data_IF_622345214497
#
_entry.id   IF_622345214497
#
_cell.length_a   1.000
_cell.length_b   1.000
_cell.length_c   1.000
_cell.angle_alpha   90.00
_cell.angle_beta   90.00
_cell.angle_gamma   90.00
#
_symmetry.space_group_name_H-M   'P 1'
#
loop_
_entity.id
_entity.type
_entity.pdbx_description
1 polymer ?
#
# COMPACT_ATOMS: atom_id res chain seq x y z
N UNK A 1 -53.88 -12.54 4.74
CA UNK A 1 -53.35 -12.93 5.69
C UNK A 1 -51.94 -12.58 6.61
N UNK A 2 -51.41 -11.71 5.14
CA UNK A 2 -50.02 -10.99 5.76
C UNK A 2 -49.58 -10.17 6.30
N UNK A 3 -50.93 -9.38 6.51
CA UNK A 3 -51.19 -7.59 7.34
C UNK A 3 -50.71 -7.71 9.04
N UNK A 4 -51.49 -8.98 9.14
CA UNK A 4 -51.72 -8.79 10.81
C UNK A 4 -50.00 -9.18 11.72
N UNK A 5 -49.23 -10.11 10.35
CA UNK A 5 -47.93 -9.91 10.93
C UNK A 5 -46.89 -8.78 11.27
N UNK A 6 -47.14 -7.70 9.95
CA UNK A 6 -46.78 -6.72 10.43
C UNK A 6 -47.39 -6.04 11.32
N UNK A 7 -48.38 -5.49 11.61
CA UNK A 7 -49.46 -4.78 12.93
C UNK A 7 -48.65 -5.70 14.33
N UNK A 8 -48.48 -6.87 14.26
CA UNK A 8 -47.74 -7.28 15.44
C UNK A 8 -46.54 -7.04 15.80
N UNK A 9 -45.80 -7.08 14.66
CA UNK A 9 -44.50 -6.32 14.96
C UNK A 9 -44.24 -4.58 15.17
N UNK A 10 -45.46 -4.10 15.07
CA UNK A 10 -45.20 -2.57 14.91
C UNK A 10 -45.51 -2.39 15.84
N UNK A 11 -46.44 -3.16 16.81
CA UNK A 11 -47.21 -3.06 18.64
C UNK A 11 -45.73 -3.75 19.37
N UNK A 12 -45.01 -5.06 19.19
CA UNK A 12 -44.11 -5.30 19.78
C UNK A 12 -42.91 -4.24 19.58
N UNK A 13 -42.64 -3.67 18.55
CA UNK A 13 -41.75 -2.47 18.46
C UNK A 13 -41.64 -0.95 19.36
N UNK A 14 -43.21 -1.03 19.43
CA UNK A 14 -43.63 0.46 20.06
C UNK A 14 -43.93 0.23 21.96
N UNK A 15 -43.70 -1.11 22.35
CA UNK A 15 -44.38 -1.27 23.58
C UNK A 15 -42.10 -1.65 24.05
N UNK A 16 -41.30 -1.83 22.99
CA UNK A 16 -40.21 -2.14 23.47
C UNK A 16 -39.94 -3.57 24.30
N UNK A 17 -40.05 -4.47 23.53
CA UNK A 17 -39.92 -6.02 24.62
C UNK A 17 -38.93 -6.36 24.21
N UNK A 18 -38.52 -5.92 23.77
CA UNK A 18 -36.73 -6.40 23.10
C UNK A 18 -35.70 -4.88 24.44
N UNK A 19 -36.24 -3.45 25.12
CA UNK A 19 -35.70 -3.23 25.99
C UNK A 19 -34.51 -2.15 24.85
N UNK A 20 -34.80 -2.32 23.72
CA UNK A 20 -33.47 -2.11 22.66
C UNK A 20 -33.49 -0.41 22.56
N UNK A 21 -34.49 0.42 22.79
CA UNK A 21 -34.65 1.28 23.38
C UNK A 21 -33.88 2.11 24.02
N UNK A 22 -33.85 1.45 25.40
CA UNK A 22 -33.52 1.59 26.49
C UNK A 22 -32.06 1.41 26.67
N UNK A 23 -31.52 0.47 25.99
CA UNK A 23 -30.04 0.05 25.95
C UNK A 23 -29.49 1.40 25.32
N UNK A 24 -30.34 1.44 23.72
CA UNK A 24 -29.28 2.94 23.32
C UNK A 24 -29.39 4.01 23.79
N UNK A 25 -30.54 4.68 24.88
CA UNK A 25 -30.72 5.93 25.64
C UNK A 25 -29.47 5.43 26.32
N UNK A 26 -29.17 4.67 27.27
CA UNK A 26 -28.54 4.47 28.00
C UNK A 26 -26.69 4.97 27.90
N UNK A 27 -26.51 4.20 26.63
CA UNK A 27 -25.35 4.23 25.45
C UNK A 27 -24.67 5.92 25.56
N UNK A 28 -26.14 6.42 25.05
CA UNK A 28 -25.92 7.95 25.03
C UNK A 28 -25.65 8.97 26.39
N UNK A 29 -26.15 8.18 27.44
CA UNK A 29 -25.83 8.74 28.82
C UNK A 29 -24.35 8.91 29.40
N UNK A 30 -23.74 7.89 28.59
CA UNK A 30 -22.37 7.76 29.65
C UNK A 30 -22.15 6.59 30.37
N UNK A 31 -22.81 5.40 30.79
CA UNK A 31 -23.20 4.46 31.09
C UNK A 31 -23.33 3.16 30.00
N UNK A 32 -22.30 2.52 29.79
CA UNK A 32 -22.48 1.41 28.94
C UNK A 32 -22.89 0.03 29.71
N UNK A 33 -23.96 -0.57 29.30
CA UNK A 33 -24.73 -1.69 29.78
C UNK A 33 -24.49 -2.64 31.00
N UNK A 34 -23.06 -2.48 31.11
CA UNK A 34 -22.11 -2.64 31.94
C UNK A 34 -21.56 -1.92 32.99
N UNK A 35 -22.41 -1.15 33.48
CA UNK A 35 -21.74 0.12 34.33
C UNK A 35 -20.78 0.71 34.26
N UNK A 36 -19.86 0.60 33.10
CA UNK A 36 -18.87 1.06 33.03
C UNK A 36 -19.00 2.43 32.46
N UNK A 37 -17.75 3.29 33.38
CA UNK A 37 -18.30 4.84 33.53
C UNK A 37 -17.76 5.47 32.20
N UNK A 38 -18.20 6.24 31.20
CA UNK A 38 -17.29 6.56 29.52
C UNK A 38 -16.52 7.56 30.17
N UNK A 39 -16.58 8.28 31.36
CA UNK A 39 -16.25 9.79 31.79
C UNK A 39 -15.25 9.46 32.15
N UNK A 40 -14.24 8.35 32.98
CA UNK A 40 -13.15 8.39 33.19
C UNK A 40 -11.73 8.86 32.24
N UNK A 41 -12.76 8.50 30.85
CA UNK A 41 -11.02 8.58 30.16
C UNK A 41 -11.11 10.17 29.88
N UNK A 42 -12.05 10.99 30.26
CA UNK A 42 -12.35 12.34 29.86
C UNK A 42 -11.58 13.33 30.73
N UNK A 43 -11.72 12.69 32.30
CA UNK A 43 -10.92 13.41 33.17
C UNK A 43 -9.53 13.09 33.35
N UNK A 44 -9.04 11.45 33.04
CA UNK A 44 -7.68 11.45 32.38
C UNK A 44 -6.74 12.43 31.16
N UNK A 45 -7.52 12.18 30.11
CA UNK A 45 -7.16 13.50 29.23
C UNK A 45 -6.91 15.07 30.09
N UNK A 46 -8.02 15.48 30.88
CA UNK A 46 -8.10 16.56 31.46
C UNK A 46 -7.00 16.35 32.38
N UNK A 47 -6.92 15.43 32.80
CA UNK A 47 -5.19 15.65 33.93
C UNK A 47 -3.88 15.62 33.14
N UNK A 48 -3.45 14.92 32.29
CA UNK A 48 -2.84 15.34 31.27
C UNK A 48 -2.76 16.47 30.69
N UNK A 49 -3.41 16.87 30.03
CA UNK A 49 -3.35 18.20 29.42
C UNK A 49 -2.97 19.27 30.31
N UNK A 50 -3.32 19.74 32.08
CA UNK A 50 -3.20 20.17 32.97
C UNK A 50 -1.44 19.89 33.41
N UNK A 51 -1.02 18.95 33.47
CA UNK A 51 0.63 18.81 34.32
C UNK A 51 1.67 18.61 33.02
N UNK A 52 1.03 19.24 31.31
CA UNK A 52 1.84 19.37 30.33
C UNK A 52 2.07 20.72 30.71
N UNK A 53 1.18 21.79 30.82
CA UNK A 53 0.82 23.39 30.67
C UNK A 53 1.83 23.86 32.36
N UNK A 54 1.76 22.73 33.43
CA UNK A 54 2.71 22.91 34.69
C UNK A 54 3.93 22.89 34.12
N UNK A 55 4.53 22.04 33.58
CA UNK A 55 5.95 21.78 33.21
C UNK A 55 5.71 22.41 32.13
N UNK A 56 5.23 22.88 31.61
CA UNK A 56 6.06 24.09 30.02
C UNK A 56 5.30 25.23 30.28
N UNK A 57 5.34 26.37 31.15
CA UNK A 57 4.70 27.50 31.09
C UNK A 57 5.24 28.19 30.17
N UNK A 58 6.22 28.31 29.10
CA UNK A 58 6.58 28.78 28.15
C UNK A 58 6.03 28.37 26.83
N UNK A 59 5.15 27.57 26.78
CA UNK A 59 4.62 26.70 25.75
C UNK A 59 3.17 27.69 25.10
N UNK A 60 3.73 27.78 24.48
CA UNK A 60 2.07 28.90 23.74
C UNK A 60 1.15 28.20 23.37
N UNK A 61 -0.21 28.43 23.75
CA UNK A 61 -1.34 27.43 23.39
C UNK A 61 -1.71 28.02 21.85
N UNK A 62 -1.09 26.96 21.05
CA UNK A 62 -1.78 27.17 19.19
C UNK A 62 -2.94 26.99 19.41
N UNK A 63 -4.19 28.35 19.08
CA UNK A 63 -5.39 28.10 18.57
C UNK A 63 -5.55 27.27 17.42
N UNK A 64 -6.12 26.56 17.18
CA UNK A 64 -6.62 25.60 16.12
C UNK A 64 -7.29 26.16 14.97
N UNK A 65 -7.39 27.86 15.07
CA UNK A 65 -8.00 28.33 14.41
C UNK A 65 -6.69 30.07 14.17
N UNK A 66 -5.71 29.70 14.64
CA UNK A 66 -5.28 30.69 14.36
C UNK A 66 -4.11 30.47 12.83
N UNK A 67 -4.20 31.57 11.99
CA UNK A 67 -3.57 31.05 10.79
C UNK A 67 -2.35 30.91 10.73
N UNK A 68 -1.71 29.54 10.43
CA UNK A 68 -0.39 28.73 10.30
C UNK A 68 0.56 29.60 10.00
N UNK A 69 0.57 30.53 8.87
CA UNK A 69 1.28 31.94 8.32
C UNK A 69 2.20 32.70 9.49
N UNK A 70 1.24 33.18 10.42
CA UNK A 70 1.87 34.09 11.58
C UNK A 70 2.47 32.98 12.27
N UNK A 71 2.39 31.69 12.72
CA UNK A 71 3.99 30.66 13.29
C UNK A 71 4.97 30.44 12.58
N UNK A 72 5.04 30.44 11.00
CA UNK A 72 6.05 30.54 10.05
C UNK A 72 6.45 31.96 10.15
N UNK A 73 6.44 33.16 10.69
CA UNK A 73 6.69 34.30 10.01
C UNK A 73 7.67 34.72 11.68
N UNK A 74 7.63 34.17 13.04
CA UNK A 74 7.64 33.98 14.10
C UNK A 74 9.56 33.69 13.88
N UNK A 75 10.44 34.33 14.40
CA UNK A 75 12.06 34.59 13.56
C UNK A 75 12.07 33.51 15.32
N UNK A 76 13.35 32.89 15.16
CA UNK A 76 13.58 32.22 16.23
C UNK A 76 14.69 33.16 17.03
N UNK A 77 14.33 33.14 18.41
CA UNK A 77 15.09 34.10 18.73
C UNK A 77 16.66 33.50 19.45
N UNK A 78 17.91 33.56 18.37
CA UNK A 78 18.91 32.69 18.38
C UNK A 78 19.39 33.38 19.27
N UNK A 79 20.15 33.46 20.22
CA UNK A 79 21.12 34.00 20.85
C UNK A 79 22.45 33.94 20.66
N UNK A 80 22.86 35.36 20.55
CA UNK A 80 24.21 36.04 19.65
C UNK A 80 25.40 34.93 20.84
N UNK A 81 25.71 33.87 20.06
CA UNK A 81 26.78 32.79 21.11
C UNK A 81 28.31 33.38 20.52
N UNK A 82 28.57 34.25 19.51
CA UNK A 82 29.79 34.74 18.67
C UNK A 82 30.62 33.26 18.30
N UNK A 83 29.59 32.40 17.88
CA UNK A 83 30.08 31.34 17.02
C UNK A 83 30.39 31.50 15.87
N UNK A 84 30.11 32.64 14.67
CA UNK A 84 30.55 33.52 13.45
C UNK A 84 31.77 33.76 13.94
N UNK A 85 31.81 34.40 14.61
CA UNK A 85 33.04 35.07 15.14
C UNK A 85 34.38 34.26 15.41
N UNK A 86 34.48 32.75 15.81
CA UNK A 86 35.37 31.88 15.49
C UNK A 86 35.24 30.89 14.71
N UNK A 87 34.19 31.10 13.62
CA UNK A 87 34.49 30.37 12.47
C UNK A 87 35.74 31.19 11.50
N UNK A 88 35.26 32.54 11.62
CA UNK A 88 35.89 33.51 10.68
C UNK A 88 37.55 33.81 11.50
N UNK A 89 38.04 32.82 12.35
CA UNK A 89 39.20 33.43 13.03
C UNK A 89 39.34 34.33 14.08
N UNK A 90 38.17 35.09 13.86
CA UNK A 90 38.07 36.87 15.01
C UNK A 90 38.26 36.06 16.56
N UNK A 91 38.13 36.76 17.37
CA UNK A 91 38.13 36.86 18.56
C UNK A 91 36.74 37.01 19.10
N UNK A 92 36.09 35.76 19.70
CA UNK A 92 34.93 35.37 20.38
C UNK A 92 34.56 35.49 21.73
N UNK A 93 35.97 36.37 22.30
CA UNK A 93 35.61 36.24 23.66
C UNK A 93 35.09 38.11 23.93
N UNK A 94 34.39 38.25 25.34
CA UNK A 94 33.93 39.81 25.35
C UNK A 94 32.47 40.27 25.62
N UNK A 95 32.15 41.13 25.38
CA UNK A 95 30.55 41.30 25.88
C UNK A 95 30.09 40.90 24.73
N UNK A 96 28.15 40.82 24.23
CA UNK A 96 27.39 40.69 23.33
C UNK A 96 27.63 41.92 22.04
N UNK A 97 27.28 43.13 22.73
CA UNK A 97 28.11 44.05 22.02
C UNK A 97 29.02 44.21 20.91
N UNK A 98 30.35 43.95 21.79
CA UNK A 98 31.62 43.93 21.34
C UNK A 98 31.72 42.90 20.40
N UNK A 99 31.03 41.15 20.37
CA UNK A 99 30.70 40.55 19.05
C UNK A 99 30.37 40.82 18.14
N UNK A 100 29.22 41.91 18.48
CA UNK A 100 28.55 42.17 17.12
C UNK A 100 29.38 43.05 16.32
N UNK A 101 29.87 44.00 16.90
CA UNK A 101 30.82 44.94 16.02
C UNK A 101 31.65 44.39 15.67
N UNK A 102 32.04 43.35 15.97
CA UNK A 102 33.43 42.25 15.26
C UNK A 102 32.81 41.80 14.11
N UNK A 103 31.97 41.40 13.82
CA UNK A 103 31.13 40.60 12.93
C UNK A 103 30.11 42.02 12.32
N UNK A 104 30.00 43.07 12.64
CA UNK A 104 30.21 43.70 11.34
C UNK A 104 30.93 44.53 10.63
N UNK A 105 32.40 44.80 11.55
CA UNK A 105 33.32 44.91 10.55
C UNK A 105 33.41 43.76 9.13
N UNK A 106 33.38 42.80 9.20
CA UNK A 106 32.95 42.07 7.97
C UNK A 106 32.39 42.05 7.08
N UNK A 107 31.12 42.99 7.46
CA UNK A 107 30.46 43.02 6.48
C UNK A 107 31.09 44.07 5.15
N UNK A 108 31.45 44.97 5.40
CA UNK A 108 32.23 45.96 5.37
C UNK A 108 33.79 46.56 4.99
N UNK A 109 34.10 45.42 5.46
CA UNK A 109 35.80 45.23 4.84
C UNK A 109 36.16 43.74 5.41
N UNK A 110 36.68 43.64 3.77
CA UNK A 110 37.14 41.88 3.77
C UNK A 110 38.00 41.79 4.82
N UNK A 111 37.85 39.94 5.17
CA UNK A 111 39.29 39.68 5.98
C UNK A 111 40.24 39.98 5.72
N UNK A 112 40.55 39.88 4.42
CA UNK A 112 41.99 40.37 4.34
C UNK A 112 42.72 41.24 4.69
N UNK A 113 41.80 42.78 4.89
CA UNK A 113 42.36 43.83 4.87
C UNK A 113 41.94 44.21 6.83
N UNK A 114 41.17 43.35 7.45
CA UNK A 114 41.25 44.05 8.81
C UNK A 114 42.27 43.50 9.82
N UNK A 115 43.20 44.34 10.48
CA UNK A 115 43.84 44.69 11.54
C UNK A 115 43.83 43.23 12.42
N UNK A 116 45.29 43.08 12.34
CA UNK A 116 46.14 41.89 13.12
C UNK A 116 44.91 41.92 14.55
N UNK A 117 44.97 42.70 15.10
CA UNK A 117 44.73 42.77 16.78
C UNK A 117 42.94 42.59 16.74
N UNK A 118 41.92 42.03 16.03
CA UNK A 118 40.56 41.35 15.56
C UNK A 118 40.62 39.91 15.60
N UNK A 119 42.06 38.94 15.08
CA UNK A 119 41.83 37.66 15.23
C UNK A 119 42.53 37.23 16.38
N UNK A 120 42.25 36.27 16.43
CA UNK A 120 42.62 35.15 17.91
C UNK A 120 44.27 34.64 17.52
N UNK A 121 44.89 35.27 18.87
CA UNK A 121 46.30 34.50 18.43
C UNK A 121 46.39 33.22 18.29
N UNK A 122 47.31 33.09 16.97
CA UNK A 122 47.21 31.72 15.93
C UNK A 122 46.93 32.08 14.86
N UNK A 123 46.05 32.72 14.82
CA UNK A 123 45.06 32.70 13.33
C UNK A 123 45.45 32.88 11.75
N UNK A 124 46.70 33.55 11.93
CA UNK A 124 47.59 33.99 10.61
C UNK A 124 49.07 33.54 10.83
N UNK A 125 49.27 31.99 10.55
CA UNK A 125 49.89 30.98 10.13
C UNK A 125 50.37 30.82 8.75
N UNK A 126 51.35 31.18 7.80
CA UNK A 126 51.84 30.61 6.98
C UNK A 126 51.29 30.57 5.89
N UNK A 127 51.53 31.99 4.89
CA UNK A 127 51.77 31.77 3.53
C UNK A 127 52.47 30.48 2.82
N UNK A 128 51.49 29.63 2.49
CA UNK A 128 52.40 28.84 1.44
C UNK A 128 50.81 28.15 0.77
N UNK A 129 51.43 27.65 -1.07
CA UNK A 129 51.00 27.34 -1.76
C UNK A 129 49.62 27.83 -2.48
N UNK A 130 49.99 28.94 -3.12
CA UNK A 130 48.94 29.52 -4.51
C UNK A 130 48.67 28.18 -5.71
N UNK A 131 49.11 27.35 -5.62
CA UNK A 131 49.05 25.94 -6.52
C UNK A 131 47.70 25.05 -5.91
N UNK A 132 47.59 25.04 -4.36
CA UNK A 132 47.10 24.27 -3.62
C UNK A 132 45.70 25.03 -3.47
N UNK A 133 45.44 26.39 -3.46
CA UNK A 133 44.36 26.94 -3.92
C UNK A 133 43.21 26.74 -4.94
N UNK A 134 44.37 26.84 -6.34
CA UNK A 134 43.71 26.88 -7.76
C UNK A 134 43.22 25.19 -7.76
N UNK A 135 43.92 24.45 -7.51
CA UNK A 135 43.61 23.27 -7.41
C UNK A 135 42.15 22.66 -6.53
N UNK A 136 42.01 23.38 -5.47
CA UNK A 136 40.69 23.42 -4.51
C UNK A 136 39.73 24.18 -5.44
N UNK A 137 39.93 25.38 -5.90
CA UNK A 137 38.77 26.09 -6.83
C UNK A 137 38.17 25.30 -7.59
N UNK A 138 39.38 24.61 -8.61
CA UNK A 138 39.38 23.80 -9.82
C UNK A 138 38.23 22.22 -8.96
N UNK A 139 38.20 21.82 -7.90
CA UNK A 139 37.62 20.56 -7.17
C UNK A 139 36.42 21.23 -6.60
N UNK A 140 36.27 21.98 -6.15
CA UNK A 140 35.23 22.95 -5.89
C UNK A 140 34.33 23.30 -6.90
N UNK A 141 34.65 23.86 -7.98
CA UNK A 141 33.70 24.16 -9.23
C UNK A 141 33.59 22.61 -10.01
N UNK A 142 34.16 21.92 -10.41
CA UNK A 142 34.27 20.32 -10.70
C UNK A 142 32.57 19.69 -9.54
N UNK A 143 33.33 19.75 -8.31
CA UNK A 143 31.96 19.03 -7.42
C UNK A 143 30.55 20.00 -7.34
N UNK A 144 30.91 21.12 -7.68
CA UNK A 144 29.21 22.24 -7.58
C UNK A 144 28.68 21.68 -8.98
N UNK A 145 29.51 21.27 -10.27
CA UNK A 145 29.25 21.05 -11.95
C UNK A 145 28.29 19.49 -10.91
N UNK A 146 29.16 18.70 -10.82
CA UNK A 146 28.67 17.30 -10.30
C UNK A 146 27.06 17.19 -9.46
N UNK A 147 27.40 18.30 -8.59
CA UNK A 147 26.04 18.21 -7.38
C UNK A 147 24.49 18.76 -8.23
N UNK A 148 24.85 19.82 -9.49
CA UNK A 148 24.09 20.51 -10.09
C UNK A 148 23.23 19.23 -11.08
N UNK A 149 24.44 18.35 -11.87
CA UNK A 149 24.12 17.07 -12.33
C UNK A 149 23.17 16.14 -11.95
N UNK A 150 23.91 15.92 -10.52
CA UNK A 150 22.60 15.04 -9.82
C UNK A 150 21.66 15.26 -9.31
N UNK A 151 20.96 16.59 -9.26
CA UNK A 151 20.22 17.36 -8.68
C UNK A 151 18.89 17.04 -10.06
N UNK A 152 19.52 17.28 -10.85
CA UNK A 152 18.68 17.21 -12.06
C UNK A 152 18.35 15.66 -12.56
N UNK A 153 18.96 14.62 -12.56
CA UNK A 153 18.98 13.49 -12.74
C UNK A 153 18.32 13.02 -11.61
N UNK A 154 18.28 13.26 -10.10
CA UNK A 154 17.34 13.14 -9.12
C UNK A 154 16.06 14.10 -8.87
N UNK A 155 15.93 14.86 -9.16
CA UNK A 155 14.83 15.94 -9.52
C UNK A 155 13.57 15.41 -9.10
N UNK A 156 13.00 14.57 -9.71
CA UNK A 156 11.64 13.35 -9.00
C UNK A 156 11.74 12.86 -7.44
N UNK A 157 13.03 12.49 -7.12
CA UNK A 157 13.27 12.11 -5.85
C UNK A 157 13.81 12.94 -4.74
N UNK A 158 14.30 14.41 -5.51
CA UNK A 158 14.29 15.48 -4.16
C UNK A 158 13.35 16.02 -4.62
N UNK A 159 12.02 15.98 -5.31
CA UNK A 159 10.50 16.80 -5.02
C UNK A 159 9.85 15.14 -3.88
N UNK A 160 10.25 14.07 -4.13
CA UNK A 160 9.01 13.50 -3.60
C UNK A 160 9.39 13.38 -1.79
N UNK A 161 11.17 13.71 -1.92
CA UNK A 161 11.34 13.81 -0.63
C UNK A 161 10.92 15.59 -0.01
N UNK A 162 10.81 16.28 -0.31
CA UNK A 162 9.94 17.43 0.22
C UNK A 162 8.96 17.16 0.34
N UNK A 163 8.03 16.55 -0.64
CA UNK A 163 6.25 16.11 -0.24
C UNK A 163 6.65 15.29 1.16
N UNK A 164 7.49 14.21 1.53
CA UNK A 164 7.47 13.76 2.55
C UNK A 164 7.80 14.28 3.29
N UNK A 165 8.79 15.28 3.55
CA UNK A 165 8.53 16.26 4.75
C UNK A 165 7.75 17.23 5.15
N UNK A 166 7.14 17.95 3.83
CA UNK A 166 5.87 18.32 4.43
C UNK A 166 4.83 17.47 4.49
N UNK A 167 4.24 16.18 4.43
CA UNK A 167 3.49 15.24 4.83
C UNK A 167 3.92 15.07 6.46
N UNK A 168 4.98 14.54 6.70
CA UNK A 168 5.77 14.71 8.17
C UNK A 168 5.34 15.78 9.00
N UNK A 169 5.56 17.01 8.69
CA UNK A 169 5.56 18.09 9.50
C UNK A 169 3.66 18.52 9.36
N UNK A 170 3.01 17.88 8.58
CA UNK A 170 1.39 18.35 8.55
C UNK A 170 0.99 16.81 9.45
N UNK A 171 1.63 15.68 9.89
CA UNK A 171 0.72 14.60 10.19
C UNK A 171 0.92 15.03 12.21
N UNK A 172 -0.21 14.31 12.61
CA UNK A 172 -0.12 14.42 13.82
C UNK A 172 0.58 13.79 14.91
N UNK A 173 0.87 13.18 16.23
CA UNK A 173 2.06 12.79 16.79
C UNK A 173 2.04 11.34 16.69
N UNK A 174 0.28 10.85 16.67
CA UNK A 174 -0.08 9.62 16.64
C UNK A 174 0.47 8.99 15.16
N UNK A 175 0.08 9.73 14.18
CA UNK A 175 0.57 9.12 12.65
C UNK A 175 2.15 9.52 12.52
N UNK A 176 3.01 10.45 13.69
CA UNK A 176 4.52 10.18 13.42
C UNK A 176 4.60 8.90 14.24
N UNK A 177 3.99 8.59 15.26
CA UNK A 177 4.57 6.93 15.68
C UNK A 177 3.90 5.78 15.01
N UNK A 178 3.28 6.14 14.41
CA UNK A 178 2.71 4.83 13.75
C UNK A 178 3.78 4.94 11.97
N UNK A 179 4.40 6.25 11.32
CA UNK A 179 5.37 6.04 10.50
C UNK A 179 6.51 5.38 10.77
N UNK A 180 6.71 5.41 12.37
CA UNK A 180 8.19 5.22 12.50
C UNK A 180 8.28 3.50 13.01
N UNK A 181 7.22 3.20 13.58
CA UNK A 181 6.75 1.79 13.53
C UNK A 181 6.71 0.84 12.56
N UNK A 182 6.29 1.93 11.44
CA UNK A 182 6.45 0.89 10.14
C UNK A 182 8.11 0.82 9.73
N UNK A 183 8.79 2.03 9.75
CA UNK A 183 9.70 2.73 9.12
C UNK A 183 10.91 1.20 9.94
N UNK A 184 11.05 1.21 11.13
CA UNK A 184 11.13 0.15 12.35
C UNK A 184 10.89 -1.03 11.51
N UNK A 185 9.86 -1.54 11.34
CA UNK A 185 9.27 -2.89 10.70
C UNK A 185 9.87 -3.31 9.52
N UNK A 186 10.44 -2.26 8.73
CA UNK A 186 11.01 -2.34 7.47
C UNK A 186 12.10 -2.86 7.40
N UNK A 187 12.95 -2.42 7.81
CA UNK A 187 14.21 -2.69 8.71
C UNK A 187 14.35 -4.59 9.51
N UNK A 188 13.36 -4.75 9.83
CA UNK A 188 13.43 -6.06 9.98
C UNK A 188 12.67 -6.98 9.21
N UNK A 189 12.18 -6.51 7.89
CA UNK A 189 11.56 -7.88 7.05
C UNK A 189 12.55 -8.21 6.25
N UNK A 190 13.76 -7.59 6.13
CA UNK A 190 14.34 -7.98 4.86
C UNK A 190 15.43 -9.44 5.17
N UNK A 191 14.86 -10.24 5.93
CA UNK A 191 15.14 -11.25 6.25
C UNK A 191 13.59 -12.48 6.98
N UNK A 192 13.11 -12.57 5.86
CA UNK A 192 12.10 -14.21 6.21
C UNK A 192 10.41 -14.01 5.79
N UNK A 193 10.50 -14.82 4.53
CA UNK A 193 9.01 -14.94 4.13
C UNK A 193 7.78 -14.07 3.50
N UNK A 194 7.25 -14.58 2.25
CA UNK A 194 5.96 -14.32 1.90
C UNK A 194 5.01 -14.24 2.40
N UNK A 195 4.51 -13.27 3.08
CA UNK A 195 2.96 -12.60 2.85
C UNK A 195 3.07 -11.50 3.68
N UNK A 196 2.90 -10.36 3.33
CA UNK A 196 2.46 -9.07 4.02
C UNK A 196 0.81 -9.31 4.05
N UNK A 197 1.26 -9.45 5.49
CA UNK A 197 -0.06 -9.41 6.32
C UNK A 197 -0.52 -7.76 6.68
N UNK A 198 -1.34 -7.46 5.82
CA UNK A 198 -1.85 -5.93 4.96
C UNK A 198 -2.64 -5.62 6.62
N UNK A 199 -2.51 -4.94 7.30
CA UNK A 199 -3.76 -4.26 8.82
C UNK A 199 -4.76 -4.32 7.91
N UNK A 200 -6.37 -5.01 7.95
CA UNK A 200 -7.19 -4.75 7.81
C UNK A 200 -8.44 -4.26 8.53
N UNK A 201 -8.44 -3.45 9.22
CA UNK A 201 -9.57 -3.60 10.92
C UNK A 201 -10.79 -3.52 10.47
N UNK A 202 -11.69 -3.47 9.73
CA UNK A 202 -12.76 -3.95 9.17
C UNK A 202 -13.14 -5.31 8.01
N UNK A 203 -12.05 -6.10 7.84
CA UNK A 203 -12.15 -7.56 6.87
C UNK A 203 -13.03 -6.99 5.48
N UNK A 204 -12.36 -6.42 4.77
CA UNK A 204 -12.83 -5.88 3.65
C UNK A 204 -11.95 -5.88 2.80
N UNK A 205 -12.64 -6.95 1.84
CA UNK A 205 -11.53 -7.82 0.20
C UNK A 205 -10.71 -7.03 -0.38
N UNK A 206 -9.68 -6.98 -0.56
CA UNK A 206 -8.42 -6.49 -1.17
C UNK A 206 -8.85 -6.27 -2.63
N UNK A 207 -8.92 -5.55 -3.25
CA UNK A 207 -8.67 -5.17 -4.51
C UNK A 207 -7.76 -5.47 -5.03
N UNK A 208 -7.91 -5.66 -6.83
CA UNK A 208 -6.96 -5.53 -7.85
C UNK A 208 -5.61 -4.64 -7.83
N UNK A 209 -5.70 -3.69 -6.94
CA UNK A 209 -4.64 -2.35 -7.10
C UNK A 209 -3.92 -2.33 -5.53
N UNK A 210 -4.42 -3.20 -4.91
CA UNK A 210 -3.41 -3.33 -3.68
C UNK A 210 -4.09 -2.29 -2.34
N UNK A 211 -5.17 -1.63 -2.70
CA UNK A 211 -5.98 -1.20 -2.06
C UNK A 211 -6.71 -1.46 -1.27
N UNK A 212 -7.42 -0.82 0.05
CA UNK A 212 -8.93 -1.41 0.42
C UNK A 212 -9.97 -0.83 -0.42
N UNK A 213 -10.83 -1.97 -0.78
CA UNK A 213 -11.85 -1.19 -1.92
C UNK A 213 -12.97 -0.84 -0.97
N UNK A 214 -13.36 0.64 -1.33
CA UNK A 214 -14.56 1.45 -0.63
C UNK A 214 -16.02 0.73 -0.66
N UNK A 215 -16.33 0.43 0.42
CA UNK A 215 -17.65 -0.38 0.98
C UNK A 215 -18.50 0.15 -0.03
N UNK A 216 -19.21 0.53 -0.82
CA UNK A 216 -19.81 0.83 -1.39
C UNK A 216 -20.02 0.18 -3.07
N UNK A 217 -18.38 0.48 -3.34
CA UNK A 217 -17.82 -0.34 -4.65
C UNK A 217 -17.66 -1.98 -4.32
N UNK A 218 -17.68 -2.12 -3.61
CA UNK A 218 -17.62 -3.44 -3.03
C UNK A 218 -19.46 -4.40 -3.05
N UNK A 219 -20.16 -3.41 -2.85
CA UNK A 219 -21.53 -3.84 -2.91
C UNK A 219 -21.89 -3.60 -4.41
N UNK A 220 -21.52 -2.76 -5.05
CA UNK A 220 -22.15 -2.62 -6.64
C UNK A 220 -21.61 -3.38 -7.62
N UNK A 221 -20.13 -3.77 -6.98
CA UNK A 221 -19.69 -4.82 -8.17
C UNK A 221 -19.53 -6.39 -8.21
N UNK A 222 -20.74 -6.54 -7.03
CA UNK A 222 -20.64 -7.40 -6.16
C UNK A 222 -19.22 -8.44 -6.38
N UNK A 223 -18.49 -7.73 -5.54
CA UNK A 223 -17.13 -8.41 -4.91
C UNK A 223 -17.21 -9.19 -3.57
N UNK A 224 -18.56 -8.73 -2.94
CA UNK A 224 -18.46 -9.89 -1.60
C UNK A 224 -18.95 -11.14 -1.89
N UNK A 225 -19.37 -11.78 -3.19
CA UNK A 225 -19.96 -12.96 -3.15
C UNK A 225 -18.49 -14.10 -3.60
N UNK A 226 -18.70 -14.58 -2.75
CA UNK A 226 -17.30 -15.84 -2.79
C UNK A 226 -17.82 -16.70 -3.75
N UNK A 227 -17.31 -17.53 -4.87
CA UNK A 227 -17.28 -18.29 -5.60
C UNK A 227 -16.33 -19.30 -5.53
N UNK A 228 -16.55 -20.41 -5.18
CA UNK A 228 -15.98 -21.62 -5.11
C UNK A 228 -15.58 -22.55 -6.68
N UNK A 229 -14.63 -23.00 -6.83
CA UNK A 229 -14.13 -23.76 -8.37
C UNK A 229 -13.33 -25.22 -7.52
N UNK A 230 -14.43 -26.26 -7.67
CA UNK A 230 -13.78 -27.37 -7.30
C UNK A 230 -12.73 -28.24 -8.62
N UNK A 231 -13.24 -27.89 -9.20
CA UNK A 231 -12.00 -28.24 -10.62
C UNK A 231 -10.62 -27.58 -10.18
N UNK A 232 -10.48 -26.50 -9.81
CA UNK A 232 -9.35 -25.49 -9.39
C UNK A 232 -8.85 -26.31 -8.08
N UNK A 233 -9.34 -27.04 -7.34
CA UNK A 233 -8.87 -27.34 -6.14
C UNK A 233 -9.80 -26.46 -5.23
N UNK A 234 -10.60 -26.27 -4.98
CA UNK A 234 -11.50 -25.44 -3.94
C UNK A 234 -10.96 -24.38 -4.04
N UNK A 235 -10.15 -23.41 -4.99
CA UNK A 235 -9.85 -22.55 -4.73
C UNK A 235 -11.22 -20.95 -4.94
N UNK A 236 -11.42 -20.08 -3.88
CA UNK A 236 -12.67 -19.43 -4.10
C UNK A 236 -12.02 -18.26 -4.70
N UNK A 237 -12.68 -17.45 -5.30
CA UNK A 237 -12.66 -16.26 -6.23
C UNK A 237 -13.49 -15.44 -6.08
N UNK A 238 -13.38 -14.08 -5.64
CA UNK A 238 -14.49 -13.18 -5.38
C UNK A 238 -14.72 -11.93 -5.95
N UNK A 239 -16.03 -11.88 -6.36
CA UNK A 239 -16.93 -11.84 -7.66
C UNK A 239 -17.38 -12.02 -8.50
N UNK A 240 -17.91 -11.84 -9.48
CA UNK A 240 -18.55 -12.61 -10.83
C UNK A 240 -17.20 -12.38 -12.05
N UNK A 241 -16.88 -11.24 -11.87
CA UNK A 241 -15.66 -10.77 -13.08
C UNK A 241 -14.86 -11.61 -12.87
N UNK A 242 -13.98 -12.02 -11.46
CA UNK A 242 -12.99 -12.74 -11.22
C UNK A 242 -13.26 -14.16 -11.75
N UNK A 243 -14.82 -14.40 -11.02
CA UNK A 243 -14.97 -16.10 -11.60
C UNK A 243 -15.04 -16.25 -13.01
N UNK A 244 -15.61 -15.26 -13.79
CA UNK A 244 -15.50 -15.38 -15.71
C UNK A 244 -14.16 -15.87 -15.83
N UNK A 245 -13.26 -14.69 -15.15
CA UNK A 245 -11.80 -14.75 -16.04
C UNK A 245 -11.48 -16.03 -15.73
N UNK A 246 -11.45 -16.65 -14.39
CA UNK A 246 -10.68 -17.96 -14.05
C UNK A 246 -10.71 -19.27 -15.18
N UNK A 247 -12.09 -19.55 -15.78
CA UNK A 247 -12.08 -20.13 -16.84
C UNK A 247 -10.87 -20.40 -17.88
N UNK A 248 -10.41 -19.13 -17.93
CA UNK A 248 -9.37 -18.57 -19.16
C UNK A 248 -7.82 -18.73 -18.44
N UNK A 249 -7.52 -19.58 -17.11
CA UNK A 249 -6.51 -19.00 -16.46
C UNK A 249 -5.99 -20.15 -16.66
N UNK A 250 -4.44 -20.59 -16.16
CA UNK A 250 -3.90 -21.69 -16.80
C UNK A 250 -4.50 -22.64 -15.64
N UNK A 251 -4.46 -21.97 -14.44
CA UNK A 251 -4.84 -23.04 -13.15
C UNK A 251 -6.79 -24.04 -13.83
N UNK A 252 -7.01 -23.32 -13.99
CA UNK A 252 -8.51 -24.05 -14.58
C UNK A 252 -8.27 -24.73 -15.70
N UNK A 253 -7.41 -24.42 -16.79
CA UNK A 253 -7.58 -25.06 -18.36
C UNK A 253 -6.73 -26.41 -18.08
N UNK A 254 -5.60 -26.38 -16.77
CA UNK A 254 -4.92 -27.57 -16.21
C UNK A 254 -5.28 -28.45 -15.64
N UNK A 255 -7.16 -27.73 -14.44
CA UNK A 255 -7.56 -29.30 -14.08
C UNK A 255 -8.55 -29.48 -14.93
N UNK A 256 -8.91 -29.25 -15.96
CA UNK A 256 -10.10 -29.20 -17.45
C UNK A 256 -9.29 -30.06 -17.91
N UNK A 257 -7.76 -30.14 -18.05
CA UNK A 257 -6.46 -31.12 -19.15
C UNK A 257 -6.40 -32.28 -17.60
N UNK A 258 -6.29 -32.58 -16.83
CA UNK A 258 -6.06 -33.42 -16.23
C UNK A 258 -7.25 -34.23 -16.20
N UNK A 259 -8.46 -33.41 -16.03
CA UNK A 259 -9.75 -34.54 -16.44
C UNK A 259 -10.15 -34.97 -17.39
N UNK A 260 -9.32 -34.83 -18.69
CA UNK A 260 -9.70 -35.11 -20.24
C UNK A 260 -10.61 -34.52 -20.57
N UNK A 261 -11.08 -33.19 -20.70
CA UNK A 261 -11.93 -32.96 -21.20
C UNK A 261 -11.93 -31.67 -21.37
N UNK A 262 -11.79 -30.94 -23.14
CA UNK A 262 -11.09 -30.16 -23.77
C UNK A 262 -12.03 -28.78 -22.71
N UNK A 263 -11.16 -27.86 -22.62
CA UNK A 263 -11.82 -26.53 -22.32
C UNK A 263 -12.15 -25.81 -23.40
N UNK A 264 -13.96 -26.11 -23.16
CA UNK A 264 -14.38 -25.17 -24.69
C UNK A 264 -15.56 -24.24 -23.60
N UNK A 265 -16.27 -23.31 -24.21
CA UNK A 265 -16.95 -22.58 -24.03
C UNK A 265 -18.40 -22.94 -23.14
N UNK A 266 -19.02 -24.28 -23.53
CA UNK A 266 -19.85 -24.94 -23.01
C UNK A 266 -19.52 -25.68 -21.36
N UNK A 267 -18.13 -25.48 -21.10
CA UNK A 267 -18.27 -26.03 -20.03
C UNK A 267 -17.86 -24.38 -19.03
N UNK A 268 -18.08 -23.67 -19.29
CA UNK A 268 -17.93 -21.96 -18.48
C UNK A 268 -19.07 -22.40 -17.57
N UNK A 269 -19.09 -21.74 -16.17
CA UNK A 269 -19.92 -21.77 -14.84
C UNK A 269 -20.03 -23.05 -14.10
N UNK A 270 -19.09 -24.26 -15.01
CA UNK A 270 -19.53 -25.25 -14.51
C UNK A 270 -17.66 -25.64 -13.51
N UNK A 271 -18.21 -25.57 -11.89
CA UNK A 271 -17.15 -25.87 -10.84
C UNK A 271 -16.65 -26.89 -10.07
N UNK A 272 -18.04 -28.05 -10.32
CA UNK A 272 -18.20 -29.51 -9.88
C UNK A 272 -17.31 -30.25 -10.94
N UNK A 273 -16.65 -31.17 -10.48
CA UNK A 273 -15.96 -32.37 -10.99
C UNK A 273 -17.26 -33.20 -11.43
N UNK A 274 -18.12 -33.52 -10.93
CA UNK A 274 -18.63 -34.38 -10.81
C UNK A 274 -19.54 -33.82 -12.46
N UNK A 275 -19.89 -33.06 -12.09
CA UNK A 275 -21.52 -32.16 -13.39
C UNK A 275 -20.05 -31.91 -14.48
N UNK A 276 -18.67 -31.98 -14.53
CA UNK A 276 -17.93 -31.57 -15.86
C UNK A 276 -17.94 -32.65 -16.57
N UNK A 277 -18.02 -33.86 -15.56
CA UNK A 277 -17.59 -35.35 -16.04
C UNK A 277 -18.83 -35.60 -16.93
N UNK A 278 -19.97 -35.58 -16.20
CA UNK A 278 -21.75 -35.44 -16.26
C UNK A 278 -21.96 -34.72 -18.16
N UNK A 279 -22.06 -33.40 -18.13
CA UNK A 279 -21.78 -32.93 -19.30
C UNK A 279 -21.07 -33.68 -20.20
N UNK A 280 -19.83 -33.87 -20.33
CA UNK A 280 -19.01 -34.31 -21.16
C UNK A 280 -19.49 -35.78 -21.77
N UNK A 281 -20.15 -36.32 -21.04
CA UNK A 281 -20.68 -38.04 -21.05
C UNK A 281 -21.55 -37.63 -22.37
N UNK A 282 -22.60 -36.56 -21.67
CA UNK A 282 -23.82 -36.06 -22.80
C UNK A 282 -23.15 -35.85 -24.00
N UNK A 283 -22.03 -34.88 -23.99
CA UNK A 283 -21.57 -34.23 -25.35
C UNK A 283 -20.89 -35.28 -26.16
N UNK A 284 -20.33 -36.39 -25.55
CA UNK A 284 -19.81 -37.44 -26.32
C UNK A 284 -20.75 -38.12 -26.67
N UNK A 285 -21.63 -38.74 -26.31
CA UNK A 285 -22.91 -39.13 -26.58
C UNK A 285 -23.79 -38.50 -28.01
N UNK A 286 -23.88 -37.31 -27.70
CA UNK A 286 -24.59 -36.33 -28.68
C UNK A 286 -23.79 -36.54 -30.05
N UNK A 287 -22.15 -36.09 -29.79
CA UNK A 287 -21.10 -35.74 -30.78
C UNK A 287 -20.69 -37.02 -31.83
N UNK A 288 -21.14 -38.20 -31.61
CA UNK A 288 -21.60 -39.57 -32.16
C UNK A 288 -20.06 -40.13 -32.10
N UNK A 289 -19.12 -39.92 -30.87
CA UNK A 289 -17.99 -40.57 -30.97
C UNK A 289 -18.02 -42.19 -30.44
N UNK A 290 -19.16 -43.01 -29.70
CA UNK A 290 -20.05 -44.30 -29.84
C UNK A 290 -20.59 -44.26 -31.24
N UNK A 291 -20.69 -43.62 -32.67
CA UNK A 291 -21.20 -43.80 -33.77
C UNK A 291 -20.35 -44.87 -34.25
N UNK A 292 -20.88 -45.74 -34.31
CA UNK A 292 -20.10 -47.48 -35.51
C UNK A 292 -19.97 -46.76 -37.18
N UNK A 293 -18.10 -46.32 -37.16
CA UNK A 293 -17.77 -45.89 -38.32
C UNK A 293 -17.41 -47.23 -39.31
N UNK A 294 -18.33 -47.34 -40.50
CA UNK A 294 -18.43 -48.60 -41.06
C UNK A 294 -17.22 -48.85 -41.94
N UNK A 295 -16.30 -47.17 -42.34
CA UNK A 295 -15.08 -47.81 -42.87
C UNK A 295 -13.91 -47.89 -42.29
N UNK A 296 -14.20 -48.10 -41.12
CA UNK A 296 -12.97 -48.24 -39.96
C UNK A 296 -13.18 -49.80 -39.56
N UNK A 297 -14.36 -50.17 -39.20
CA UNK A 297 -15.21 -50.57 -38.39
C UNK A 297 -15.75 -52.30 -38.77
N UNK A 298 -16.06 -51.95 -40.32
CA UNK A 298 -16.35 -53.23 -40.81
C UNK A 298 -15.33 -53.76 -41.28
N UNK A 299 -15.24 -55.12 -41.58
CA UNK A 299 -14.24 -55.70 -41.53
C UNK A 299 -14.91 -57.34 -42.90
N UNK A 300 -14.20 -56.99 -44.01
CA UNK A 300 -14.61 -57.87 -45.21
C UNK A 300 -13.14 -59.00 -45.44
N UNK A 301 -13.66 -60.05 -45.48
CA UNK A 301 -12.89 -61.23 -45.43
C UNK A 301 -12.67 -61.56 -46.97
N UNK A 302 -11.61 -62.42 -47.83
CA UNK A 302 -11.26 -62.20 -49.23
C UNK A 302 -11.57 -63.66 -49.19
N UNK A 303 -11.43 -64.28 -50.45
CA UNK A 303 -11.24 -65.89 -50.93
C UNK A 303 -10.43 -66.83 -49.82
N UNK A 304 -9.27 -65.91 -49.64
CA UNK A 304 -8.16 -66.38 -48.58
C UNK A 304 -8.19 -67.13 -47.48
N UNK A 305 -9.43 -65.77 -46.69
CA UNK A 305 -9.70 -66.06 -45.54
C UNK A 305 -8.89 -64.83 -44.90
N UNK A 306 -8.57 -64.11 -45.32
CA UNK A 306 -7.96 -62.66 -44.37
C UNK A 306 -8.78 -61.69 -44.72
N UNK A 307 -8.95 -61.29 -43.03
CA UNK A 307 -10.03 -60.66 -42.56
C UNK A 307 -9.19 -58.84 -42.65
N UNK A 308 -10.03 -57.85 -43.43
CA UNK A 308 -9.50 -56.46 -43.61
C UNK A 308 -10.64 -55.41 -43.81
N UNK A 309 -10.21 -54.31 -43.16
CA UNK A 309 -11.37 -53.48 -42.85
C UNK A 309 -11.65 -53.08 -44.29
N UNK A 310 -12.93 -52.38 -44.26
CA UNK A 310 -13.46 -52.42 -45.52
C UNK A 310 -12.41 -51.62 -46.72
N UNK A 311 -11.64 -50.26 -46.16
CA UNK A 311 -10.80 -49.29 -46.79
C UNK A 311 -9.76 -49.89 -47.42
N UNK A 312 -9.15 -51.05 -46.74
CA UNK A 312 -8.04 -51.84 -47.00
C UNK A 312 -8.04 -52.72 -47.79
N UNK A 313 -9.50 -53.61 -47.80
CA UNK A 313 -9.97 -54.00 -48.71
C UNK A 313 -10.90 -53.83 -50.03
N UNK A 314 -11.18 -52.37 -50.18
CA UNK A 314 -11.89 -51.65 -51.23
C UNK A 314 -10.37 -51.34 -52.06
N UNK A 315 -9.05 -50.97 -51.23
CA UNK A 315 -8.14 -50.68 -52.12
C UNK A 315 -6.85 -51.49 -52.80
N UNK A 316 -7.27 -52.68 -51.89
CA UNK A 316 -6.46 -54.12 -52.28
C UNK A 316 -7.51 -54.42 -53.58
N UNK A 317 -8.56 -54.71 -53.71
CA UNK A 317 -9.43 -54.91 -54.49
C UNK A 317 -9.15 -53.92 -56.28
N UNK A 318 -9.37 -52.46 -55.47
CA UNK A 318 -8.98 -51.79 -56.94
C UNK A 318 -7.75 -52.07 -57.46
N UNK A 319 -6.69 -52.66 -56.60
CA UNK A 319 -5.52 -52.52 -56.80
C UNK A 319 -5.05 -54.49 -57.81
N UNK A 320 -5.88 -55.37 -57.61
CA UNK A 320 -6.31 -56.51 -58.09
C UNK A 320 -5.12 -57.26 -56.88
N UNK A 321 -5.13 -57.28 -56.21
CA UNK A 321 -4.05 -57.88 -55.22
C UNK A 321 -4.98 -58.90 -53.97
N UNK A 322 -6.81 -59.04 -54.14
CA UNK A 322 -7.60 -60.35 -53.88
C UNK A 322 -8.85 -60.07 -54.47
#
# INVERSE_FOLDING_TARGET
MPDLFVLFLQVDIYEDKDNARKDEIAALGGQTATGTNVFSAFYDRLKEIREYHRRHPAARVVDPNEDFEVLLKEEPLIEFSGEALAALGLKSGGTVQQRAERLFLTKDTPLEKLDKKHFAKGSRGQEQNGVSAVNSFKEIALMEAKINKLCELLEETVDRTKDNIVKKQALTYEEIEAEREEEDTQADTESDDDDQQIYNPLKLPMGWDGKPIPYWLYKLHGLGQEFKCEICGNYSYWGRRAFERHFKEWRHQHGMRCLGIPNTKNFNEITSIEEAKELWKRIQERQGVNKWRPDLEEEYEDKEGNIYNKKTYTDLQRQGLI
#
